data_IF_675125176250
#
_entry.id   IF_675125176250
#
_cell.length_a   1.000
_cell.length_b   1.000
_cell.length_c   1.000
_cell.angle_alpha   90.00
_cell.angle_beta   90.00
_cell.angle_gamma   90.00
#
_symmetry.space_group_name_H-M   'P 1'
#
loop_
_entity.id
_entity.type
_entity.pdbx_description
1 polymer ?
#
# COMPACT_ATOMS: atom_id res chain seq x y z
N UNK A 1 11.73 -23.01 7.19
CA UNK A 1 11.63 -21.87 8.66
C UNK A 1 11.01 -20.84 8.25
N UNK A 2 9.25 -20.71 8.11
CA UNK A 2 8.66 -19.10 8.06
C UNK A 2 7.67 -19.79 7.37
N UNK A 3 6.11 -20.22 7.91
CA UNK A 3 4.74 -20.09 7.98
C UNK A 3 3.90 -20.22 9.03
N UNK A 4 4.09 -18.54 9.59
CA UNK A 4 3.40 -18.29 10.62
C UNK A 4 2.64 -16.91 10.67
N UNK A 5 2.80 -16.67 9.72
CA UNK A 5 2.48 -14.81 9.13
C UNK A 5 1.07 -14.90 8.32
N UNK A 6 0.45 -16.47 7.73
CA UNK A 6 -0.33 -16.37 6.52
C UNK A 6 -2.09 -16.37 6.69
N UNK A 7 -1.65 -16.15 7.70
CA UNK A 7 -3.35 -16.02 8.33
C UNK A 7 -3.94 -13.89 8.80
N UNK A 8 -2.27 -13.53 8.72
CA UNK A 8 -3.20 -12.06 8.76
C UNK A 8 -2.80 -10.75 7.19
N UNK A 9 -1.88 -11.70 7.09
CA UNK A 9 -1.71 -10.31 6.22
C UNK A 9 -2.64 -11.03 4.28
N UNK A 10 -3.92 -10.51 4.48
CA UNK A 10 -4.72 -10.71 3.52
C UNK A 10 -5.28 -9.05 3.08
N UNK A 11 -5.32 -8.88 1.89
CA UNK A 11 -5.42 -9.85 0.42
C UNK A 11 -3.97 -9.31 -0.11
N UNK A 12 -3.22 -10.45 -0.28
CA UNK A 12 -1.68 -10.21 -1.17
C UNK A 12 -1.62 -10.23 -2.17
N UNK A 13 -0.87 -9.79 -2.92
CA UNK A 13 -0.66 -9.66 -4.34
C UNK A 13 -0.02 -10.48 -5.16
N UNK A 14 -0.48 -10.86 -5.71
CA UNK A 14 0.27 -11.91 -7.00
C UNK A 14 1.58 -11.15 -7.16
N UNK A 15 2.41 -11.81 -8.11
CA UNK A 15 3.81 -11.41 -8.59
C UNK A 15 3.53 -10.07 -9.88
N UNK A 16 2.85 -10.41 -10.37
CA UNK A 16 2.63 -9.35 -11.76
C UNK A 16 1.82 -8.18 -10.71
N UNK A 17 1.09 -7.93 -10.22
CA UNK A 17 0.59 -7.03 -9.42
C UNK A 17 1.39 -6.45 -8.58
N UNK A 18 2.19 -7.15 -8.22
CA UNK A 18 3.29 -6.61 -7.15
C UNK A 18 4.11 -5.47 -7.94
N UNK A 19 4.49 -5.96 -9.06
CA UNK A 19 5.63 -5.27 -9.66
C UNK A 19 4.68 -4.11 -10.22
N UNK A 20 3.63 -4.17 -10.70
CA UNK A 20 2.89 -2.78 -11.27
C UNK A 20 2.49 -1.98 -9.69
N UNK A 21 2.30 -2.39 -8.56
CA UNK A 21 2.19 -1.79 -7.56
C UNK A 21 3.53 -0.96 -7.29
N UNK A 22 4.74 -1.86 -7.29
CA UNK A 22 5.86 -1.00 -6.88
C UNK A 22 6.17 0.38 -7.92
N UNK A 23 6.12 -0.48 -9.36
CA UNK A 23 6.20 1.00 -9.97
C UNK A 23 5.23 2.47 -9.94
N UNK A 24 4.38 1.69 -9.87
CA UNK A 24 3.29 3.15 -9.57
C UNK A 24 3.54 3.86 -8.14
N UNK A 25 3.88 2.87 -7.02
CA UNK A 25 4.62 4.05 -6.06
C UNK A 25 5.62 4.53 -6.41
N UNK A 26 6.72 3.72 -7.36
CA UNK A 26 7.56 4.71 -7.71
C UNK A 26 7.52 5.75 -8.00
N UNK A 27 6.39 5.97 -9.56
CA UNK A 27 6.27 6.80 -9.95
C UNK A 27 5.45 8.07 -9.04
N UNK A 28 4.14 7.93 -7.98
CA UNK A 28 4.07 8.57 -7.19
C UNK A 28 4.64 8.84 -6.15
N UNK A 29 6.00 8.80 -6.17
CA UNK A 29 6.91 9.22 -5.38
C UNK A 29 7.55 10.47 -5.65
N UNK A 30 7.69 10.38 -7.01
CA UNK A 30 8.22 11.20 -7.86
C UNK A 30 7.67 12.60 -8.01
N UNK A 31 6.12 11.99 -7.92
CA UNK A 31 4.82 13.64 -8.12
C UNK A 31 4.75 13.70 -6.87
N UNK A 32 5.56 12.97 -6.12
CA UNK A 32 4.92 14.11 -4.63
C UNK A 32 3.47 13.53 -3.97
N UNK A 33 2.77 12.49 -4.51
CA UNK A 33 1.94 11.99 -4.36
C UNK A 33 1.52 10.79 -3.43
N UNK A 34 2.56 10.61 -2.19
CA UNK A 34 3.14 9.10 -1.87
C UNK A 34 3.37 9.82 -0.14
N UNK A 35 2.58 9.35 0.89
CA UNK A 35 2.30 8.84 2.31
C UNK A 35 3.40 7.47 2.56
N UNK A 36 4.48 8.11 3.36
CA UNK A 36 5.13 6.93 3.64
C UNK A 36 5.71 6.17 5.05
N UNK A 37 5.10 5.15 5.27
CA UNK A 37 5.44 5.18 6.75
C UNK A 37 3.79 4.54 7.46
N UNK A 38 3.73 3.74 8.41
CA UNK A 38 2.42 3.89 9.21
C UNK A 38 1.84 4.69 9.68
N UNK A 39 2.31 5.68 10.60
CA UNK A 39 1.87 6.58 10.83
C UNK A 39 1.27 7.80 9.66
N UNK A 40 1.99 8.15 8.81
CA UNK A 40 1.93 8.81 7.55
C UNK A 40 0.53 8.23 6.58
N UNK A 41 0.42 7.14 6.54
CA UNK A 41 -1.05 6.16 6.01
C UNK A 41 -2.16 6.31 6.58
N UNK A 42 -1.83 6.37 8.07
CA UNK A 42 -3.05 6.73 9.15
C UNK A 42 -3.66 7.92 9.08
N UNK A 43 -2.76 8.97 8.80
CA UNK A 43 -3.26 10.25 8.65
C UNK A 43 -3.65 10.29 7.04
N UNK A 44 -3.02 9.80 6.78
CA UNK A 44 -4.13 9.59 4.87
C UNK A 44 -5.33 9.25 4.71
N UNK A 45 -5.55 8.29 5.75
CA UNK A 45 -6.53 7.98 5.50
C UNK A 45 -7.45 8.23 6.39
N UNK A 46 -7.64 8.96 7.67
CA UNK A 46 -8.01 9.83 8.17
C UNK A 46 -8.81 11.04 8.08
N UNK A 47 -7.57 11.64 6.82
CA UNK A 47 -8.07 13.01 6.17
C UNK A 47 -8.80 12.94 5.17
N UNK A 48 -9.35 11.56 4.37
CA UNK A 48 -10.20 11.17 3.42
C UNK A 48 -8.85 11.29 2.14
N UNK A 49 -8.38 11.49 2.24
CA UNK A 49 -6.94 12.01 1.03
C UNK A 49 -6.26 10.72 0.33
N UNK A 50 -5.90 9.39 1.29
CA UNK A 50 -5.61 8.17 0.31
C UNK A 50 -7.01 7.21 -0.52
N UNK A 51 -5.77 6.97 -1.64
CA UNK A 51 -6.47 6.29 -2.99
C UNK A 51 -6.41 4.74 -2.66
N UNK A 52 -4.82 4.47 -2.55
CA UNK A 52 -4.69 2.95 -2.24
C UNK A 52 -3.53 3.04 -1.09
N UNK A 53 -4.32 2.15 -0.18
CA UNK A 53 -3.09 1.48 0.65
C UNK A 53 -2.11 0.63 0.63
N UNK A 54 -1.07 0.50 0.59
CA UNK A 54 0.07 -0.77 0.41
C UNK A 54 0.71 -0.85 1.73
N UNK A 55 0.64 -2.30 2.08
CA UNK A 55 1.46 -3.14 3.34
C UNK A 55 2.22 -4.01 3.09
N UNK A 56 3.36 -3.97 4.26
CA UNK A 56 4.29 -5.29 3.45
C UNK A 56 4.16 -6.54 4.60
N UNK A 57 4.06 -7.82 3.75
CA UNK A 57 3.57 -9.33 4.37
C UNK A 57 4.47 -9.66 5.32
N UNK A 58 5.64 -9.11 5.31
CA UNK A 58 7.27 -9.91 5.72
C UNK A 58 7.38 -8.80 7.27
N UNK A 59 6.83 -7.93 7.67
CA UNK A 59 6.80 -7.60 8.67
C UNK A 59 6.80 -7.71 9.98
N UNK A 60 7.29 -7.46 11.19
CA UNK A 60 8.36 -8.34 12.13
C UNK A 60 7.52 -7.14 13.27
N UNK A 61 7.22 -7.18 14.25
CA UNK A 61 6.09 -8.17 14.52
C UNK A 61 4.25 -7.84 13.07
N UNK A 62 4.03 -8.19 12.45
CA UNK A 62 2.55 -7.81 12.07
C UNK A 62 1.59 -7.19 12.68
N UNK A 63 1.87 -7.38 13.68
CA UNK A 63 0.43 -6.84 14.80
C UNK A 63 0.80 -5.15 14.56
N UNK A 64 1.90 -4.37 14.11
CA UNK A 64 2.06 -2.91 14.71
C UNK A 64 0.84 -2.70 13.23
N UNK A 65 0.82 -3.24 11.93
CA UNK A 65 0.08 -3.05 10.59
C UNK A 65 -1.07 -2.66 11.18
N UNK A 66 -1.77 -3.64 11.89
CA UNK A 66 -3.46 -4.38 11.56
C UNK A 66 -4.31 -3.39 11.86
N UNK A 67 -4.43 -1.88 12.53
CA UNK A 67 -4.61 -0.68 12.46
C UNK A 67 -5.37 -0.45 11.17
N UNK A 68 -4.25 -0.54 10.01
CA UNK A 68 -4.62 0.30 9.01
C UNK A 68 -5.50 -0.38 8.00
N UNK A 69 -5.50 -2.18 8.24
CA UNK A 69 -6.26 -2.27 7.74
C UNK A 69 -8.05 -2.40 7.67
N UNK A 70 -8.15 -2.10 9.13
CA UNK A 70 -9.33 -1.79 9.69
C UNK A 70 -10.25 -0.18 9.70
N UNK A 71 -8.87 0.38 9.73
CA UNK A 71 -9.07 1.67 9.00
C UNK A 71 -9.39 2.07 8.07
N UNK A 72 -8.88 1.14 7.04
CA UNK A 72 -9.07 1.39 5.41
C UNK A 72 -10.77 0.86 5.47
N UNK A 73 -11.38 -0.49 5.90
CA UNK A 73 -12.43 -1.06 5.48
C UNK A 73 -13.46 0.24 6.22
N UNK A 74 -13.08 1.15 7.37
CA UNK A 74 -13.86 2.26 7.75
C UNK A 74 -13.96 3.37 6.87
N UNK A 75 -12.96 3.71 6.38
CA UNK A 75 -13.09 4.79 5.40
C UNK A 75 -13.14 4.20 4.00
N UNK A 76 -13.58 2.96 3.57
CA UNK A 76 -14.11 2.52 2.39
C UNK A 76 -12.41 2.42 0.98
N UNK A 77 -11.33 2.87 1.78
CA UNK A 77 -9.86 2.66 0.78
C UNK A 77 -9.65 1.51 0.83
N UNK A 78 -9.19 1.55 -0.83
CA UNK A 78 -8.84 -0.06 -0.93
C UNK A 78 -7.49 -0.52 0.01
N UNK A 79 -6.78 -1.40 -0.10
CA UNK A 79 -5.59 -1.60 0.94
C UNK A 79 -4.91 -3.30 0.18
N UNK A 80 -3.73 -3.41 0.40
CA UNK A 80 -3.40 -4.51 -0.46
C UNK A 80 -1.86 -4.92 -0.08
N UNK A 81 -1.75 -5.60 0.60
CA UNK A 81 -0.19 -6.53 1.02
C UNK A 81 0.81 -6.74 -0.22
N UNK A 82 2.30 -6.06 -0.09
CA UNK A 82 3.07 -6.63 -1.13
C UNK A 82 4.25 -7.90 -0.35
N UNK A 83 4.87 -8.93 -0.88
CA UNK A 83 5.51 -9.53 -0.05
C UNK A 83 7.12 -8.65 0.93
N UNK A 84 7.72 -8.08 0.16
CA UNK A 84 8.68 -7.64 0.67
C UNK A 84 8.59 -5.87 1.28
N UNK A 85 9.05 -5.56 2.69
CA UNK A 85 9.36 -3.96 3.24
C UNK A 85 10.01 -3.92 2.51
N UNK A 86 11.53 -4.28 1.90
CA UNK A 86 12.91 -3.99 1.56
C UNK A 86 12.60 -3.19 -0.25
N UNK A 87 11.45 -3.97 -0.79
CA UNK A 87 11.31 -3.78 -2.09
C UNK A 87 10.27 -2.68 -2.32
N UNK A 88 9.09 -2.35 -1.10
CA UNK A 88 8.53 -1.42 -0.68
C UNK A 88 9.32 -0.05 -0.51
N UNK A 89 10.35 0.06 0.24
CA UNK A 89 11.49 0.97 0.95
C UNK A 89 11.75 1.50 -0.40
N UNK A 90 12.13 0.52 -0.90
CA UNK A 90 13.06 1.02 -2.63
C UNK A 90 12.33 1.91 -3.26
N UNK A 91 10.83 1.21 -3.87
CA UNK A 91 9.69 1.84 -4.67
C UNK A 91 9.44 3.40 -4.15
N UNK A 92 9.07 3.20 -2.21
CA UNK A 92 9.08 5.15 -2.17
C UNK A 92 10.41 5.56 -2.15
N UNK A 93 11.58 5.34 -2.58
CA UNK A 93 12.83 6.00 -2.75
C UNK A 93 13.32 6.43 -1.96
N UNK A 94 13.54 5.55 -0.73
CA UNK A 94 14.13 4.99 0.35
C UNK A 94 15.03 4.31 0.89
N UNK A 95 16.11 4.31 1.33
CA UNK A 95 17.23 3.18 1.65
C UNK A 95 16.90 2.24 2.68
N UNK A 96 16.17 2.67 3.56
CA UNK A 96 15.26 1.97 4.54
C UNK A 96 14.18 1.29 4.19
N UNK A 97 13.59 -0.04 4.81
CA UNK A 97 12.51 -1.18 5.09
C UNK A 97 11.32 0.05 5.32
N UNK A 98 10.24 -0.05 4.20
CA UNK A 98 8.90 0.50 4.81
C UNK A 98 7.65 -0.08 4.69
N UNK A 99 7.06 -0.65 6.09
CA UNK A 99 6.18 -0.88 5.97
C UNK A 99 4.58 -1.25 5.73
N UNK A 100 4.59 0.21 5.46
CA UNK A 100 3.09 1.04 4.94
C UNK A 100 3.77 1.87 3.88
N UNK A 101 2.68 2.35 2.79
CA UNK A 101 3.00 3.65 2.56
C UNK A 101 1.04 3.70 1.76
N UNK A 102 0.73 5.13 1.42
CA UNK A 102 -0.43 5.49 1.18
C UNK A 102 -0.25 6.65 -0.25
N UNK A 103 -1.06 6.03 -1.58
CA UNK A 103 -0.95 6.91 -2.55
C UNK A 103 -2.18 7.93 -2.24
N UNK A 104 -1.97 9.40 -2.40
CA UNK A 104 -2.48 10.25 -1.83
C UNK A 104 -3.80 10.88 -3.35
N UNK A 105 -4.58 11.63 -3.05
CA UNK A 105 -5.77 11.78 -3.98
C UNK A 105 -4.58 13.33 -4.80
N UNK A 106 -4.81 13.01 -6.34
CA UNK A 106 -4.67 14.04 -6.88
C UNK A 106 -4.95 14.40 -8.01
N UNK A 107 -6.05 14.80 -8.38
CA UNK A 107 -7.37 15.24 -9.94
C UNK A 107 -6.64 15.26 -10.92
N UNK A 108 -5.15 16.63 -10.58
CA UNK A 108 -4.43 17.24 -11.31
C UNK A 108 -3.11 16.59 -12.16
N UNK A 109 -2.97 14.68 -11.45
CA UNK A 109 -1.98 14.34 -11.29
C UNK A 109 -2.13 13.10 -12.57
N UNK A 110 -1.31 12.90 -13.67
CA UNK A 110 -1.22 12.27 -14.75
C UNK A 110 -1.54 10.74 -14.52
N UNK A 111 -0.86 10.62 -13.13
CA UNK A 111 -0.97 9.35 -12.59
C UNK A 111 -2.52 8.58 -12.37
N UNK A 112 -3.67 9.42 -12.35
CA UNK A 112 -5.05 9.38 -12.09
C UNK A 112 -5.64 7.98 -12.49
N UNK A 113 -5.13 7.96 -13.82
CA UNK A 113 -5.80 6.78 -14.53
C UNK A 113 -4.95 5.39 -14.03
N UNK A 114 -3.97 5.13 -14.08
CA UNK A 114 -3.53 4.34 -13.58
C UNK A 114 -3.46 4.01 -11.90
N UNK A 115 -3.83 4.62 -11.36
CA UNK A 115 -4.20 4.59 -9.74
C UNK A 115 -5.83 4.15 -9.78
N UNK A 116 -6.74 4.57 -10.59
CA UNK A 116 -7.93 4.01 -10.56
C UNK A 116 -7.76 2.65 -11.32
N UNK A 117 -7.37 2.31 -12.35
CA UNK A 117 -7.15 0.88 -12.82
C UNK A 117 -5.83 -0.19 -11.81
N UNK A 118 -5.61 0.10 -10.78
CA UNK A 118 -5.15 -0.45 -9.62
C UNK A 118 -5.75 -0.39 -8.57
N UNK A 119 -6.72 0.31 -8.40
CA UNK A 119 -7.78 0.13 -7.29
C UNK A 119 -8.81 -0.70 -7.83
N UNK A 120 -9.31 -0.53 -8.76
CA UNK A 120 -10.21 -1.80 -9.25
C UNK A 120 -9.28 -3.03 -9.35
N UNK A 121 -8.40 -3.52 -9.67
CA UNK A 121 -7.28 -4.58 -9.58
C UNK A 121 -7.40 -5.18 -7.80
N UNK A 122 -7.60 -3.93 -7.13
CA UNK A 122 -6.93 -4.80 -5.62
C UNK A 122 -8.22 -4.92 -4.94
N UNK A 123 -9.26 -4.33 -5.46
CA UNK A 123 -11.09 -4.39 -5.08
C UNK A 123 -11.00 -5.92 -5.56
N UNK A 124 -11.02 -6.50 -6.90
CA UNK A 124 -11.00 -7.40 -7.12
C UNK A 124 -10.44 -8.60 -6.42
N UNK A 125 -9.23 -8.27 -5.85
CA UNK A 125 -8.09 -9.31 -4.89
C UNK A 125 -9.38 -9.22 -3.45
N UNK A 126 -9.71 -8.57 -2.68
CA UNK A 126 -10.65 -8.47 -1.97
C UNK A 126 -12.13 -9.16 -1.99
N UNK A 127 -12.33 -9.68 -2.79
CA UNK A 127 -13.64 -10.32 -3.05
C UNK A 127 -13.90 -12.09 -2.83
#
# INVERSE_FOLDING_TARGET
MSNQNESAAWPIADAALTQEILDLLQSSAHYRQLKKGANEATKALNRGTAEIVVLAADTTPLAILLHIPLLAEDKNTPYVYVPSKVALGRACGVSRAVISAAITSNESSDLTGQIRALKDKVERLAI
#
